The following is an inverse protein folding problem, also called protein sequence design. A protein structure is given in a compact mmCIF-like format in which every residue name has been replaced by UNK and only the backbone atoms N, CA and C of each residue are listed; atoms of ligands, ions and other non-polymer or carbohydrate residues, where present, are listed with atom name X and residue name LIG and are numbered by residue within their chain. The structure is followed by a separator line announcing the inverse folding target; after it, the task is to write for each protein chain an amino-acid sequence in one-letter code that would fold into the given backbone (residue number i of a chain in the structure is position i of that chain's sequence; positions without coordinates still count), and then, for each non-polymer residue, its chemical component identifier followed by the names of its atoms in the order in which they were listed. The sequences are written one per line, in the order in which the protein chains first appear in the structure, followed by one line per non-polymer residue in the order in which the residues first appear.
data_IF_026949800010
#
_entry.id   IF_026949800010
#
_cell.length_a   1.000
_cell.length_b   1.000
_cell.length_c   1.000
_cell.angle_alpha   90.00
_cell.angle_beta   90.00
_cell.angle_gamma   90.00
#
_symmetry.space_group_name_H-M   'P 1'
#
loop_
_entity.id
_entity.type
_entity.pdbx_description
1 polymer ?
#
# COMPACT_ATOMS: atom_id res chain seq x y z
N UNK A 1 66.67 -1.95 -40.98
CA UNK A 1 65.68 -1.48 -41.57
C UNK A 1 64.21 -1.66 -41.03
N UNK A 2 63.80 -0.52 -40.07
CA UNK A 2 62.36 -0.84 -39.59
C UNK A 2 61.13 -0.51 -40.69
N UNK A 3 60.54 -1.58 -40.66
CA UNK A 3 59.42 -1.60 -41.69
C UNK A 3 58.64 -1.20 -40.88
N UNK A 4 57.91 0.30 -41.37
CA UNK A 4 56.64 0.97 -40.72
C UNK A 4 55.11 0.13 -41.49
N UNK A 5 54.71 -0.03 -39.91
CA UNK A 5 53.31 -0.85 -40.23
C UNK A 5 52.52 0.26 -40.58
N UNK A 6 51.68 0.23 -41.79
CA UNK A 6 50.61 0.90 -41.99
C UNK A 6 49.18 0.84 -40.99
N UNK A 7 48.75 1.26 -40.56
CA UNK A 7 47.73 1.76 -40.00
C UNK A 7 46.57 1.04 -41.03
N UNK A 8 45.21 0.68 -40.35
CA UNK A 8 44.74 0.03 -41.36
C UNK A 8 42.99 1.21 -41.14
N UNK A 9 42.58 1.04 -42.60
CA UNK A 9 41.44 2.52 -42.39
C UNK A 9 40.48 2.51 -41.49
N UNK A 10 39.99 3.87 -41.58
CA UNK A 10 38.73 3.96 -40.26
C UNK A 10 37.53 3.55 -40.63
N UNK A 11 37.11 2.78 -41.43
CA UNK A 11 35.59 2.76 -41.87
C UNK A 11 35.07 1.41 -41.41
N UNK A 12 36.23 0.44 -40.60
CA UNK A 12 35.39 -1.21 -40.58
C UNK A 12 34.54 -1.31 -38.89
N UNK A 13 34.33 -0.21 -38.02
CA UNK A 13 33.52 -0.15 -37.17
C UNK A 13 32.19 0.34 -36.97
N UNK A 14 31.01 -0.01 -38.13
CA UNK A 14 29.83 0.36 -38.03
C UNK A 14 28.59 -0.79 -38.95
N UNK A 15 28.92 -1.96 -37.48
CA UNK A 15 27.78 -3.08 -38.08
C UNK A 15 28.22 -3.92 -36.81
N UNK A 16 27.53 -3.56 -35.75
CA UNK A 16 27.33 -4.55 -34.27
C UNK A 16 26.16 -3.94 -32.93
N UNK A 17 25.01 -2.86 -33.20
CA UNK A 17 24.49 -3.20 -32.39
C UNK A 17 22.56 -2.43 -32.90
N UNK A 18 22.39 -3.83 -33.15
CA UNK A 18 20.95 -3.74 -33.48
C UNK A 18 20.55 -5.66 -32.83
N UNK A 19 20.12 -5.87 -31.70
CA UNK A 19 19.99 -7.08 -31.13
C UNK A 19 19.88 -7.19 -29.46
N UNK A 20 19.51 -6.11 -29.14
CA UNK A 20 18.86 -6.59 -27.65
C UNK A 20 18.12 -5.66 -27.08
N UNK A 21 17.14 -4.94 -27.93
CA UNK A 21 15.96 -4.61 -27.31
C UNK A 21 15.07 -5.78 -27.46
N UNK A 22 14.85 -6.26 -26.27
CA UNK A 22 13.86 -7.11 -26.14
C UNK A 22 12.48 -6.38 -26.78
N UNK A 23 11.50 -7.17 -27.21
CA UNK A 23 10.49 -6.54 -27.76
C UNK A 23 9.39 -6.16 -26.48
N UNK A 24 9.35 -5.47 -26.11
CA UNK A 24 8.03 -4.59 -25.11
C UNK A 24 7.47 -4.60 -26.14
N UNK A 25 6.51 -5.87 -26.84
CA UNK A 25 5.22 -5.87 -27.13
C UNK A 25 4.67 -4.47 -26.45
N UNK A 26 4.60 -3.30 -26.93
CA UNK A 26 3.30 -2.61 -26.42
C UNK A 26 2.25 -2.89 -26.56
N UNK A 27 1.58 -3.41 -25.46
CA UNK A 27 -0.16 -3.10 -25.68
C UNK A 27 -0.08 -1.74 -26.08
N UNK A 28 -0.48 -1.38 -26.98
CA UNK A 28 -0.80 0.20 -27.45
C UNK A 28 -2.62 -0.18 -27.35
N UNK A 29 -3.13 -0.71 -26.22
CA UNK A 29 -4.44 -0.56 -25.77
C UNK A 29 -5.14 -0.03 -24.61
N UNK A 30 -4.18 0.30 -23.71
CA UNK A 30 -4.40 0.64 -22.17
C UNK A 30 -4.27 1.53 -21.99
N UNK A 31 -5.54 2.36 -21.81
CA UNK A 31 -5.57 3.77 -21.18
C UNK A 31 -4.59 3.74 -19.48
N UNK A 32 -4.63 4.90 -18.78
CA UNK A 32 -4.30 4.97 -17.33
C UNK A 32 -5.25 3.73 -16.68
N UNK A 33 -4.25 2.86 -15.96
CA UNK A 33 -4.85 2.09 -15.25
C UNK A 33 -5.52 2.65 -13.83
N UNK A 34 -6.77 2.71 -13.74
CA UNK A 34 -8.29 3.04 -12.77
C UNK A 34 -8.36 2.38 -11.65
N UNK A 35 -8.30 2.59 -11.03
CA UNK A 35 -9.11 2.01 -9.57
C UNK A 35 -10.37 1.49 -9.62
N UNK A 36 -10.84 0.40 -9.23
CA UNK A 36 -12.06 0.31 -9.82
C UNK A 36 -12.95 0.63 -8.36
N UNK A 37 -12.95 1.32 -7.60
CA UNK A 37 -13.35 2.22 -6.46
C UNK A 37 -13.76 2.63 -6.40
N UNK A 38 -15.72 2.77 -6.75
CA UNK A 38 -16.21 3.54 -7.68
C UNK A 38 -16.85 4.78 -6.57
N UNK A 39 -17.50 4.03 -5.14
CA UNK A 39 -17.74 5.26 -4.05
C UNK A 39 -16.99 6.60 -4.20
N UNK A 40 -15.71 5.98 -3.77
CA UNK A 40 -14.32 7.12 -3.93
C UNK A 40 -13.84 7.87 -5.50
N UNK A 41 -14.47 7.23 -6.42
CA UNK A 41 -14.76 7.68 -7.83
C UNK A 41 -15.68 9.02 -7.99
N UNK A 42 -16.61 8.79 -7.42
CA UNK A 42 -17.89 9.48 -7.73
C UNK A 42 -17.48 10.78 -6.20
N UNK A 43 -16.26 10.45 -5.14
CA UNK A 43 -16.38 11.37 -4.57
C UNK A 43 -15.39 12.42 -5.13
N UNK A 44 -14.82 12.44 -5.88
CA UNK A 44 -13.61 13.02 -5.79
C UNK A 44 -13.00 13.53 -7.55
N UNK A 45 -13.99 12.53 -8.40
CA UNK A 45 -12.93 12.87 -9.94
C UNK A 45 -14.22 13.50 -10.78
N UNK A 46 -15.80 13.67 -10.90
CA UNK A 46 -16.67 14.09 -11.63
C UNK A 46 -16.78 12.98 -12.79
N UNK A 47 -16.14 11.72 -12.88
CA UNK A 47 -16.10 10.83 -13.88
C UNK A 47 -15.00 11.38 -15.16
N UNK A 48 -14.16 12.39 -14.61
CA UNK A 48 -12.67 12.84 -15.28
C UNK A 48 -11.22 11.87 -15.10
N UNK A 49 -11.17 11.65 -16.35
CA UNK A 49 -9.43 10.44 -15.87
C UNK A 49 -8.59 10.63 -15.49
N UNK A 50 -8.38 12.00 -15.50
CA UNK A 50 -6.87 12.42 -15.40
C UNK A 50 -7.20 12.88 -14.05
N UNK A 51 -8.17 13.57 -13.53
CA UNK A 51 -8.79 14.05 -12.21
C UNK A 51 -8.69 12.46 -11.29
N UNK A 52 -9.15 11.32 -12.32
CA UNK A 52 -9.01 9.90 -11.40
C UNK A 52 -7.81 9.29 -11.28
N UNK A 53 -6.92 9.33 -12.29
CA UNK A 53 -5.32 9.19 -11.80
C UNK A 53 -4.79 10.01 -11.05
N UNK A 54 -5.03 11.49 -11.08
CA UNK A 54 -4.21 12.12 -9.86
C UNK A 54 -5.12 11.37 -8.55
N UNK A 55 -5.97 11.49 -7.99
CA UNK A 55 -6.73 10.96 -7.02
C UNK A 55 -6.34 9.74 -6.52
N UNK A 56 -6.05 8.45 -7.45
CA UNK A 56 -5.79 7.33 -7.35
C UNK A 56 -3.92 7.18 -6.94
N UNK A 57 -3.29 8.21 -7.05
CA UNK A 57 -2.04 8.48 -7.34
C UNK A 57 -2.14 8.97 -5.71
N UNK A 58 -2.81 10.23 -5.59
CA UNK A 58 -2.75 10.20 -3.68
C UNK A 58 -3.40 9.99 -2.52
N UNK A 59 -4.47 8.80 -3.46
CA UNK A 59 -5.27 7.78 -1.83
C UNK A 59 -4.35 6.35 -1.93
N UNK A 60 -4.05 5.55 -2.98
CA UNK A 60 -4.16 4.63 -2.99
C UNK A 60 -2.51 4.01 -3.47
N UNK A 61 -2.15 4.94 -4.34
CA UNK A 61 -0.57 4.70 -4.64
C UNK A 61 0.92 4.68 -3.26
N UNK A 62 1.32 3.60 -2.94
CA UNK A 62 2.74 3.71 -1.66
C UNK A 62 4.21 3.88 -2.22
N UNK A 63 4.10 4.26 -3.60
CA UNK A 63 5.12 3.98 -4.36
C UNK A 63 6.36 3.02 -3.74
N UNK A 64 6.16 1.81 -3.42
CA UNK A 64 6.59 0.32 -3.06
C UNK A 64 7.15 0.67 -1.21
N UNK A 65 6.50 2.27 -0.46
CA UNK A 65 7.09 2.22 0.58
C UNK A 65 6.75 1.49 1.68
N UNK A 66 5.99 -0.04 1.23
CA UNK A 66 5.86 -0.79 2.05
C UNK A 66 6.96 -1.81 2.69
N UNK A 67 7.84 -1.58 1.97
CA UNK A 67 9.22 -2.47 2.34
C UNK A 67 9.64 -1.51 3.52
N UNK A 68 9.72 -0.10 3.74
CA UNK A 68 10.24 0.76 4.68
C UNK A 68 9.31 0.69 5.39
N UNK A 69 7.93 0.93 5.49
CA UNK A 69 6.68 0.59 6.59
C UNK A 69 6.64 -0.30 7.47
N UNK A 70 6.30 -1.35 6.42
CA UNK A 70 6.11 -2.78 6.85
C UNK A 70 7.07 -3.69 7.19
N UNK A 71 8.47 -3.42 7.00
CA UNK A 71 9.35 -4.62 7.16
C UNK A 71 10.54 -3.72 7.64
N UNK A 72 10.96 -2.30 7.38
CA UNK A 72 12.15 -1.48 7.68
C UNK A 72 12.09 -1.26 9.11
N UNK A 73 10.99 -0.57 9.13
CA UNK A 73 10.76 0.29 10.39
C UNK A 73 10.34 -0.41 11.54
N UNK A 74 9.54 -2.01 11.39
CA UNK A 74 9.39 -2.63 12.35
C UNK A 74 11.00 -3.59 13.02
N UNK A 75 11.61 -4.05 11.73
CA UNK A 75 12.81 -4.25 12.69
C UNK A 75 13.83 -3.13 13.03
N UNK A 76 13.60 -2.04 12.95
CA UNK A 76 14.82 -1.09 13.13
C UNK A 76 13.85 -0.65 14.66
N UNK A 77 12.98 -0.69 14.85
CA UNK A 77 12.33 -0.28 15.96
C UNK A 77 11.94 -1.56 16.94
N UNK A 78 12.15 -2.69 16.69
CA UNK A 78 12.00 -4.20 17.17
C UNK A 78 10.34 -4.13 17.49
N UNK A 79 9.81 -3.92 16.63
CA UNK A 79 8.06 -3.84 16.51
C UNK A 79 7.68 -2.79 17.14
N UNK A 80 7.93 -1.81 18.23
CA UNK A 80 7.21 -1.04 18.32
C UNK A 80 6.51 -0.03 17.28
N UNK A 81 7.08 0.52 16.11
CA UNK A 81 6.54 1.30 15.08
C UNK A 81 5.72 0.07 14.23
N UNK A 82 4.95 -0.32 14.35
CA UNK A 82 3.95 -1.95 13.36
C UNK A 82 2.95 -1.31 12.90
N UNK A 83 2.70 -1.08 11.61
CA UNK A 83 1.67 -0.42 11.14
C UNK A 83 0.73 -2.06 10.63
N UNK A 84 1.26 -3.43 10.69
CA UNK A 84 0.51 -4.59 10.76
C UNK A 84 -0.59 -4.86 11.69
N UNK A 85 0.32 -4.72 12.74
CA UNK A 85 -0.27 -4.57 13.98
C UNK A 85 -1.54 -3.73 14.68
N UNK A 86 -1.36 -2.47 14.26
CA UNK A 86 -2.08 -1.20 14.40
C UNK A 86 -3.66 -1.73 13.50
N UNK A 87 -3.60 -2.37 11.97
CA UNK A 87 -4.54 -2.48 11.85
C UNK A 87 -5.29 -3.56 12.17
N UNK A 88 -5.23 -4.48 13.25
CA UNK A 88 -5.86 -5.69 13.80
C UNK A 88 -7.23 -5.13 14.98
N UNK A 89 -8.09 -4.98 14.55
CA UNK A 89 -9.20 -4.78 15.75
C UNK A 89 -9.45 -5.14 16.98
N UNK A 90 -8.45 -6.21 17.41
CA UNK A 90 -8.10 -6.82 18.71
C UNK A 90 -6.94 -5.49 19.81
N UNK A 91 -6.53 -5.07 18.69
CA UNK A 91 -5.14 -3.83 19.00
C UNK A 91 -5.84 -2.44 19.09
N UNK A 92 -6.56 -2.09 17.98
CA UNK A 92 -7.40 -0.77 17.74
C UNK A 92 -8.81 -1.37 16.61
N UNK A 93 -9.91 -1.32 17.44
CA UNK A 93 -11.07 -1.44 16.66
C UNK A 93 -11.57 -0.16 16.03
N UNK A 94 -12.11 -0.38 15.10
CA UNK A 94 -12.52 0.30 13.82
C UNK A 94 -13.29 1.70 14.77
N UNK A 95 -13.90 1.23 16.06
CA UNK A 95 -14.86 2.54 16.33
C UNK A 95 -13.79 3.51 17.19
N UNK A 96 -12.44 3.11 17.67
CA UNK A 96 -11.79 4.03 18.56
C UNK A 96 -10.10 4.20 17.91
N UNK A 97 -10.08 3.84 16.73
CA UNK A 97 -9.03 4.52 15.81
C UNK A 97 -8.65 5.78 15.56
N UNK A 98 -9.97 6.55 15.05
CA UNK A 98 -10.12 7.80 15.32
C UNK A 98 -9.37 8.95 16.15
N UNK A 99 -10.37 8.79 17.56
CA UNK A 99 -9.81 9.10 18.85
C UNK A 99 -8.30 8.98 19.31
N UNK A 100 -8.15 7.59 19.28
CA UNK A 100 -6.88 7.37 19.67
C UNK A 100 -5.41 7.65 18.37
N UNK A 101 -5.43 7.45 17.27
CA UNK A 101 -4.86 7.28 16.69
C UNK A 101 -4.89 8.48 15.84
N UNK A 102 -6.29 8.67 15.76
CA UNK A 102 -6.20 10.06 14.98
C UNK A 102 -6.21 9.16 13.14
N UNK A 103 -6.44 8.40 12.58
CA UNK A 103 -6.83 7.64 11.84
C UNK A 103 -8.05 7.38 10.65
N UNK A 104 -7.99 7.51 9.64
CA UNK A 104 -9.98 7.81 9.37
C UNK A 104 -10.18 6.46 8.64
N UNK A 105 -11.27 5.91 9.04
CA UNK A 105 -11.53 4.90 8.76
C UNK A 105 -11.82 4.86 7.35
N UNK A 106 -11.84 3.85 6.07
CA UNK A 106 -11.80 3.51 4.73
C UNK A 106 -13.75 3.41 4.88
N UNK A 107 -14.17 4.28 4.27
CA UNK A 107 -15.77 4.20 4.11
C UNK A 107 -16.12 2.84 3.56
N UNK A 108 -15.11 2.62 2.71
CA UNK A 108 -15.83 1.39 1.81
C UNK A 108 -15.30 -0.09 2.41
N UNK A 109 -14.81 0.25 3.67
CA UNK A 109 -14.42 -1.16 4.58
C UNK A 109 -15.87 -1.24 5.56
N UNK A 110 -16.10 -2.30 6.15
CA UNK A 110 -16.90 -2.68 7.50
C UNK A 110 -15.79 -3.28 8.49
N UNK A 111 -16.29 -2.76 9.72
CA UNK A 111 -15.74 -3.77 10.43
C UNK A 111 -15.89 -5.14 10.51
N UNK A 112 -14.75 -5.91 10.72
CA UNK A 112 -14.85 -7.50 10.73
C UNK A 112 -15.46 -8.19 12.04
N UNK A 113 -16.05 -9.01 11.18
CA UNK A 113 -16.75 -10.64 12.18
C UNK A 113 -16.07 -11.27 12.23
N UNK A 114 -14.96 -11.84 11.46
CA UNK A 114 -14.22 -12.62 12.23
C UNK A 114 -12.64 -12.64 11.72
N UNK A 115 -11.75 -13.27 11.99
CA UNK A 115 -10.44 -13.34 11.61
C UNK A 115 -10.46 -13.59 10.21
N UNK A 116 -9.28 -13.50 9.27
CA UNK A 116 -8.92 -13.11 8.14
C UNK A 116 -7.62 -14.47 7.90
N UNK A 117 -7.36 -14.54 6.38
CA UNK A 117 -6.15 -15.57 6.53
C UNK A 117 -4.57 -15.20 7.17
N UNK A 118 -4.50 -16.42 7.71
CA UNK A 118 -3.25 -15.79 8.52
C UNK A 118 -3.28 -15.37 10.03
N UNK A 119 -4.93 -15.21 10.32
CA UNK A 119 -5.49 -14.96 11.71
C UNK A 119 -5.16 -13.85 12.10
N UNK A 120 -5.24 -12.77 10.90
CA UNK A 120 -5.59 -11.32 11.45
C UNK A 120 -6.57 -10.98 11.47
N UNK A 121 -7.65 -9.89 12.62
CA UNK A 121 -8.67 -9.20 12.47
C UNK A 121 -8.90 -8.08 11.92
N UNK A 122 -8.66 -8.27 10.69
CA UNK A 122 -8.58 -6.68 9.93
C UNK A 122 -9.97 -6.57 9.05
N UNK A 123 -10.22 -5.07 8.89
CA UNK A 123 -11.59 -4.64 8.34
C UNK A 123 -11.97 -5.31 6.79
N UNK A 124 -13.41 -6.07 6.51
CA UNK A 124 -13.36 -6.47 5.78
C UNK A 124 -14.04 -5.46 4.33
N UNK A 125 -12.69 -5.41 3.47
CA UNK A 125 -12.97 -4.69 2.40
C UNK A 125 -13.26 -5.20 0.78
N UNK A 126 -14.83 -5.02 0.39
CA UNK A 126 -15.50 -5.99 -0.58
C UNK A 126 -15.12 -5.50 -1.51
N UNK A 127 -14.70 -4.11 -1.87
CA UNK A 127 -14.24 -3.47 -3.27
C UNK A 127 -13.54 -4.67 -3.98
N UNK A 128 -14.14 -4.59 -5.38
CA UNK A 128 -13.68 -5.69 -6.49
C UNK A 128 -11.95 -4.58 -6.97
N UNK A 129 -11.23 -6.07 -7.03
CA UNK A 129 -9.98 -5.17 -7.72
C UNK A 129 -9.63 -6.36 -8.87
N UNK A 130 -8.81 -5.88 -9.87
CA UNK A 130 -7.69 -6.72 -10.25
C UNK A 130 -7.13 -7.39 -9.70
N UNK A 131 -5.77 -8.10 -10.10
CA UNK A 131 -4.61 -8.72 -10.02
C UNK A 131 -3.86 -7.83 -9.97
N UNK A 132 -4.29 -6.67 -11.16
CA UNK A 132 -3.04 -5.33 -11.34
C UNK A 132 -3.14 -4.64 -10.74
N UNK A 133 -4.48 -4.24 -9.89
CA UNK A 133 -4.44 -3.04 -9.33
C UNK A 133 -4.25 -3.70 -7.66
N UNK A 134 -4.12 -4.87 -7.29
CA UNK A 134 -3.90 -5.57 -6.00
C UNK A 134 -2.25 -5.33 -6.02
N UNK A 135 -1.26 -5.21 -7.23
CA UNK A 135 0.24 -5.39 -7.42
C UNK A 135 0.35 -3.98 -7.14
N UNK A 136 -0.11 -3.06 -7.58
CA UNK A 136 -0.19 -1.73 -8.03
C UNK A 136 -0.43 -0.52 -6.47
N UNK A 137 -1.66 -0.75 -6.29
CA UNK A 137 -2.46 0.40 -5.34
C UNK A 137 -2.60 -0.83 -4.16
N UNK A 138 -2.05 -2.25 -4.14
CA UNK A 138 -2.55 -2.76 -2.82
C UNK A 138 -3.67 -3.34 -2.32
N UNK A 139 -4.18 -3.88 -1.58
CA UNK A 139 -5.76 -4.05 -1.13
C UNK A 139 -5.99 -3.06 -0.10
N UNK A 140 -7.32 -2.60 0.21
CA UNK A 140 -7.54 -1.87 0.90
C UNK A 140 -7.40 -2.35 2.86
N UNK A 141 -7.42 -1.90 3.70
CA UNK A 141 -7.16 -2.26 4.99
C UNK A 141 -8.16 -1.97 6.08
N UNK A 142 -9.00 -1.15 6.09
CA UNK A 142 -9.88 -0.76 6.89
C UNK A 142 -9.47 0.84 7.23
N UNK A 143 -8.00 1.92 7.05
CA UNK A 143 -7.95 3.02 6.92
C UNK A 143 -7.56 3.14 6.02
N UNK A 144 -8.12 4.84 5.53
CA UNK A 144 -7.68 5.91 4.47
C UNK A 144 -6.27 5.54 4.31
N UNK A 145 -5.65 5.46 3.19
CA UNK A 145 -4.11 5.29 2.20
C UNK A 145 -3.27 4.44 2.95
N UNK A 146 -3.75 3.63 3.92
CA UNK A 146 -3.29 2.22 4.34
C UNK A 146 -3.43 1.55 3.87
N UNK A 147 -2.55 0.31 2.59
CA UNK A 147 -2.24 -0.55 2.02
C UNK A 147 -1.65 -1.77 2.42
N UNK A 148 -2.46 -2.92 2.14
CA UNK A 148 -1.69 -4.10 2.62
C UNK A 148 -0.94 -4.69 0.93
N UNK A 149 -0.26 -5.44 0.77
CA UNK A 149 0.78 -6.13 -0.32
C UNK A 149 1.15 -7.53 0.73
N UNK A 150 0.84 -8.89 -0.72
CA UNK A 150 1.59 -9.95 -0.12
C UNK A 150 2.79 -9.46 0.64
N UNK A 151 3.69 -10.75 1.29
CA UNK A 151 4.71 -9.99 1.57
C UNK A 151 5.67 -11.54 0.83
N UNK A 152 6.69 -11.46 -0.06
CA UNK A 152 7.45 -12.33 -0.75
C UNK A 152 8.06 -13.14 0.08
N UNK A 153 8.64 -13.19 1.31
CA UNK A 153 9.15 -13.70 2.05
C UNK A 153 8.49 -14.30 3.20
N UNK A 154 7.12 -14.35 3.24
CA UNK A 154 6.32 -14.93 3.80
C UNK A 154 6.50 -16.93 3.74
N UNK A 155 6.95 -17.24 5.17
CA UNK A 155 6.77 -18.61 5.29
C UNK A 155 5.54 -19.27 5.52
N UNK A 156 4.44 -19.87 5.30
CA UNK A 156 3.07 -20.25 5.73
C UNK A 156 3.07 -21.45 6.70
N UNK A 157 4.31 -22.20 6.54
CA UNK A 157 4.35 -23.48 7.49
C UNK A 157 5.39 -22.83 9.11
N UNK A 158 6.56 -22.34 8.74
CA UNK A 158 7.25 -21.14 9.85
C UNK A 158 5.82 -20.43 10.66
N UNK A 159 5.41 -19.70 10.01
CA UNK A 159 4.16 -18.74 10.53
C UNK A 159 3.07 -19.79 11.43
N UNK A 160 2.84 -20.81 10.97
CA UNK A 160 1.46 -21.86 11.59
C UNK A 160 2.73 -22.52 13.02
N UNK A 161 3.50 -22.33 12.75
CA UNK A 161 4.97 -23.50 13.67
C UNK A 161 5.11 -22.65 15.28
N UNK A 162 5.18 -21.10 14.71
CA UNK A 162 5.56 -20.16 15.71
C UNK A 162 4.66 -19.50 16.45
N UNK A 163 3.19 -19.96 16.01
CA UNK A 163 1.66 -19.26 17.13
C UNK A 163 0.88 -18.43 15.90
N UNK A 164 1.79 -17.97 14.49
CA UNK A 164 0.87 -17.25 14.03
C UNK A 164 0.69 -15.57 14.33
N UNK A 165 -0.55 -15.13 14.13
CA UNK A 165 -0.82 -13.51 13.87
C UNK A 165 -0.90 -13.37 15.71
N UNK A 166 -1.28 -14.60 16.57
CA UNK A 166 -1.32 -14.50 18.04
C UNK A 166 0.43 -14.07 18.71
N UNK A 167 1.22 -15.15 18.11
CA UNK A 167 2.10 -14.56 18.24
C UNK A 167 3.14 -13.58 18.30
N UNK A 168 2.73 -12.84 16.00
CA UNK A 168 2.98 -12.11 16.36
C UNK A 168 2.18 -10.38 16.71
N UNK A 169 1.27 -10.43 17.25
CA UNK A 169 0.78 -9.58 18.32
C UNK A 169 1.14 -9.56 19.36
N UNK A 170 1.57 -10.43 20.33
CA UNK A 170 1.75 -10.28 21.53
C UNK A 170 3.93 -10.35 21.82
N UNK A 171 3.75 -10.02 20.51
CA UNK A 171 5.86 -9.27 20.91
C UNK A 171 5.59 -7.94 21.26
N UNK A 172 6.98 -8.20 22.48
CA UNK A 172 7.33 -7.08 23.01
C UNK A 172 9.21 -6.52 22.34
N UNK A 173 9.37 -5.07 22.64
CA UNK A 173 10.69 -5.15 22.31
C UNK A 173 11.97 -6.50 22.49
N UNK A 174 12.06 -6.96 23.58
CA UNK A 174 12.68 -7.33 24.58
C UNK A 174 12.23 -9.25 23.87
N UNK A 175 11.24 -9.56 23.08
CA UNK A 175 10.64 -10.60 22.73
C UNK A 175 10.68 -11.01 21.12
N UNK A 176 11.00 -9.42 20.76
CA UNK A 176 10.82 -9.78 19.25
C UNK A 176 11.68 -10.52 18.35
N UNK A 177 10.90 -11.25 17.74
CA UNK A 177 11.38 -12.17 16.71
C UNK A 177 11.52 -12.07 15.24
N UNK A 178 12.82 -11.29 14.88
CA UNK A 178 12.74 -10.86 13.40
C UNK A 178 12.76 -11.64 12.35
N UNK A 179 13.08 -12.85 12.65
CA UNK A 179 12.84 -13.92 11.77
C UNK A 179 11.51 -14.21 11.74
N UNK A 180 10.37 -13.92 12.39
CA UNK A 180 9.13 -13.92 11.79
C UNK A 180 8.54 -12.60 11.01
N UNK A 181 8.49 -13.27 10.07
CA UNK A 181 8.18 -12.59 8.59
C UNK A 181 6.36 -12.56 8.60
N UNK A 182 5.99 -11.51 8.85
CA UNK A 182 4.58 -11.45 8.19
C UNK A 182 3.72 -11.87 7.02
N UNK A 183 2.60 -12.37 6.73
CA UNK A 183 2.06 -12.31 5.68
C UNK A 183 1.92 -11.28 5.13
N UNK A 184 1.57 -9.87 4.77
CA UNK A 184 1.33 -8.74 4.52
C UNK A 184 2.71 -7.75 4.85
N UNK A 185 2.84 -6.71 3.94
CA UNK A 185 3.52 -5.58 3.82
C UNK A 185 2.91 -4.77 3.62
N UNK A 186 2.55 -3.39 5.02
CA UNK A 186 1.55 -2.25 5.13
C UNK A 186 2.50 -1.02 4.31
N UNK A 187 2.08 -0.39 2.78
CA UNK A 187 2.27 0.69 2.65
C UNK A 187 1.39 1.63 2.82
N UNK A 188 1.76 2.84 2.39
CA UNK A 188 1.28 4.13 2.81
C UNK A 188 1.21 5.20 1.88
N UNK A 189 0.02 5.75 1.40
CA UNK A 189 0.04 6.60 0.71
C UNK A 189 -0.29 8.14 1.16
N UNK A 190 -0.05 9.44 0.31
CA UNK A 190 -0.22 10.71 0.64
C UNK A 190 -1.38 10.45 1.73
N UNK A 191 -2.49 10.30 1.82
CA UNK A 191 -4.43 10.77 1.95
C UNK A 191 -3.89 10.19 3.40
N UNK A 192 -3.23 9.54 3.99
CA UNK A 192 -2.93 8.97 5.62
C UNK A 192 -2.97 10.64 6.86
N UNK A 193 -2.24 11.01 5.70
CA UNK A 193 -1.50 12.61 6.18
C UNK A 193 -2.26 13.74 5.80
N UNK A 194 -2.68 13.63 4.46
CA UNK A 194 -3.00 15.06 3.74
C UNK A 194 -4.54 15.14 3.43
N UNK A 195 -5.41 13.49 3.66
CA UNK A 195 -6.88 13.48 3.77
C UNK A 195 -7.36 13.69 5.43
N UNK A 196 -8.52 14.56 5.47
CA UNK A 196 -8.63 15.03 6.32
C UNK A 196 -10.72 15.07 6.14
N UNK A 197 -11.07 15.66 7.71
CA UNK A 197 -12.96 15.78 7.64
C UNK A 197 -12.75 17.04 6.66
N UNK A 198 -14.10 16.64 5.87
CA UNK A 198 -14.05 18.35 5.22
C UNK A 198 -14.86 19.23 6.34
N UNK A 199 -14.17 20.33 6.43
CA UNK A 199 -15.30 21.38 7.54
C UNK A 199 -16.24 21.79 7.21
N UNK A 200 -16.98 21.53 5.97
CA UNK A 200 -17.86 22.14 5.13
C UNK A 200 -18.58 20.82 5.58
N UNK A 201 -18.19 19.70 5.15
CA UNK A 201 -19.41 18.79 5.42
C UNK A 201 -18.78 17.32 6.55
N UNK A 202 -18.58 17.51 7.43
CA UNK A 202 -18.08 16.95 8.55
C UNK A 202 -18.55 15.76 8.89
N UNK A 203 -18.17 14.38 9.00
CA UNK A 203 -19.16 13.38 9.35
C UNK A 203 -19.77 13.52 11.01
N UNK A 204 -20.76 13.18 11.08
CA UNK A 204 -21.48 12.93 12.04
C UNK A 204 -21.11 11.87 12.96
N UNK A 205 -20.54 11.09 12.63
CA UNK A 205 -19.57 9.69 13.08
C UNK A 205 -17.85 9.78 12.61
N UNK A 206 -17.64 10.67 13.26
CA UNK A 206 -15.74 10.16 12.61
C UNK A 206 -15.43 8.57 12.54
N UNK A 207 -16.41 7.56 13.33
CA UNK A 207 -15.54 6.30 13.25
C UNK A 207 -16.40 5.47 11.90
N UNK A 208 -17.44 6.24 11.44
CA UNK A 208 -18.18 5.94 10.32
C UNK A 208 -18.32 6.48 9.06
N UNK A 209 -17.54 7.56 8.62
CA UNK A 209 -17.31 8.37 7.16
C UNK A 209 -18.01 8.10 6.21
N UNK A 210 -18.54 9.05 5.56
CA UNK A 210 -18.52 8.60 3.97
C UNK A 210 -17.53 9.21 3.25
N UNK A 211 -17.61 8.99 1.95
CA UNK A 211 -16.14 9.83 1.40
C UNK A 211 -16.70 10.56 1.11
N UNK A 212 -17.66 11.28 1.06
CA UNK A 212 -18.36 12.69 0.82
C UNK A 212 -18.14 13.94 1.89
N UNK A 213 -17.41 13.24 3.13
CA UNK A 213 -17.09 13.74 4.17
C UNK A 213 -15.65 13.98 4.51
N UNK A 214 -14.52 13.55 3.59
CA UNK A 214 -13.80 13.68 3.47
C UNK A 214 -12.90 14.81 2.35
N UNK A 215 -12.22 15.26 2.82
CA UNK A 215 -11.55 16.15 1.77
C UNK A 215 -9.53 15.82 1.65
N UNK A 216 -9.22 16.02 0.29
CA UNK A 216 -8.53 15.14 -0.07
C UNK A 216 -7.37 15.67 0.41
N UNK A 217 -7.18 16.98 0.99
CA UNK A 217 -5.78 18.25 0.71
C UNK A 217 -5.69 19.05 2.33
N UNK A 218 -6.40 18.90 3.16
CA UNK A 218 -6.43 19.79 4.32
C UNK A 218 -5.60 19.43 5.08
N UNK A 219 -5.40 18.13 5.51
CA UNK A 219 -4.24 17.49 5.95
C UNK A 219 -4.65 17.02 7.59
N UNK A 220 -4.12 15.73 7.59
CA UNK A 220 -4.96 15.24 8.86
C UNK A 220 -4.43 15.53 10.36
N UNK A 221 -4.93 16.53 10.86
CA UNK A 221 -4.72 17.30 11.82
C UNK A 221 -4.20 16.11 13.50
N UNK A 222 -5.22 15.36 13.07
CA UNK A 222 -5.67 14.57 14.32
C UNK A 222 -4.95 13.12 14.49
N UNK A 223 -4.20 12.96 13.24
CA UNK A 223 -2.93 11.87 13.47
C UNK A 223 -2.04 12.41 14.69
N UNK A 224 -1.71 11.29 15.75
CA UNK A 224 -1.10 11.23 17.53
C UNK A 224 0.30 10.30 16.94
#
# INVERSE_FOLDING_TARGET
MKLLRRAPPRWIYATLLLGWFGSFASSANDGPLFATYEEYAQAFTEGDPIERSGMDTWFLWTAGNQAFWGRGLPLATRGEVDLLRLLDARVFSREERFEVLGTINDPSCVAPTQSGEHGFLLDDCREPQTSEEKQIFGEPTGIVGLRKFPNPDFDPDYWAAAGGAEKYLSQTQETFDQDLEPPYLIGMSCAVCHASFDPLNPSRDPADPNWENLAPAFGNRFLN
#
